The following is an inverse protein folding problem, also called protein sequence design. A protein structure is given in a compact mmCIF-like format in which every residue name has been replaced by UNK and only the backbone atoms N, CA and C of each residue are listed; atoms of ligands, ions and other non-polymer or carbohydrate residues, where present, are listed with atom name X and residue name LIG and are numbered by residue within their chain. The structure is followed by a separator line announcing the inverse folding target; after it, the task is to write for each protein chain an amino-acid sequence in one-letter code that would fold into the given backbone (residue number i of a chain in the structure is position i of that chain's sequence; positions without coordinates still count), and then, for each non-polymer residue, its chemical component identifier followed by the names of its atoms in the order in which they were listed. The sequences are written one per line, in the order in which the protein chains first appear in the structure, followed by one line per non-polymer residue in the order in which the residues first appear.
data_IF_928073823060
#
_entry.id   IF_928073823060
#
_cell.length_a   1.000
_cell.length_b   1.000
_cell.length_c   1.000
_cell.angle_alpha   90.00
_cell.angle_beta   90.00
_cell.angle_gamma   90.00
#
_symmetry.space_group_name_H-M   'P 1'
#
loop_
_entity.id
_entity.type
_entity.pdbx_description
1 polymer ?
#
# COMPACT_ATOMS: atom_id res chain seq x y z
N UNK A 1 -17.23 3.46 -4.46
CA UNK A 1 -17.35 2.92 -5.26
C UNK A 1 -16.11 1.98 -4.91
N UNK A 2 -15.52 1.37 -4.36
CA UNK A 2 -15.10 0.10 -3.75
C UNK A 2 -14.02 -0.32 -5.40
N UNK A 3 -13.01 0.16 -6.07
CA UNK A 3 -12.03 -0.12 -6.72
C UNK A 3 -11.63 -1.41 -5.96
N UNK A 4 -12.18 -3.13 -6.80
CA UNK A 4 -11.84 -3.85 -6.26
C UNK A 4 -10.47 -4.06 -6.99
N UNK A 5 -9.23 -4.46 -6.07
CA UNK A 5 -7.67 -4.72 -6.27
C UNK A 5 -7.65 -6.09 -6.15
N UNK A 6 -7.93 -6.71 -7.44
CA UNK A 6 -7.80 -8.08 -7.85
C UNK A 6 -6.05 -8.51 -8.28
N UNK A 7 -5.24 -8.75 -6.75
CA UNK A 7 -3.86 -9.19 -6.69
C UNK A 7 -4.15 -10.94 -7.09
N UNK A 8 -2.94 -11.49 -7.97
CA UNK A 8 -3.11 -12.56 -8.24
C UNK A 8 -2.25 -13.29 -6.66
N UNK A 9 -3.00 -14.45 -6.46
CA UNK A 9 -2.92 -15.38 -5.25
C UNK A 9 -1.20 -15.76 -5.81
N UNK A 10 -0.15 -16.09 -5.33
CA UNK A 10 1.37 -16.92 -5.24
C UNK A 10 1.50 -17.80 -3.92
N UNK A 11 1.97 -18.67 -3.99
CA UNK A 11 3.20 -19.07 -3.12
C UNK A 11 3.77 -18.48 -2.62
N UNK A 12 4.00 -18.13 -1.37
CA UNK A 12 4.82 -17.70 -0.54
C UNK A 12 4.79 -15.94 -1.00
N UNK A 13 3.79 -15.10 -1.52
CA UNK A 13 3.32 -13.89 -1.60
C UNK A 13 3.36 -13.18 -0.21
N UNK A 14 2.86 -12.23 -0.23
CA UNK A 14 2.42 -11.45 0.73
C UNK A 14 1.18 -11.60 1.96
N UNK A 15 1.14 -11.52 3.07
CA UNK A 15 -0.22 -11.61 3.88
C UNK A 15 -1.09 -10.45 3.05
N UNK A 16 -2.19 -11.13 2.95
CA UNK A 16 -3.25 -10.33 2.38
C UNK A 16 -3.31 -9.07 3.18
N UNK A 17 -3.72 -9.31 4.54
CA UNK A 17 -3.88 -8.14 5.77
C UNK A 17 -3.09 -6.97 5.84
N UNK A 18 -1.77 -7.70 5.77
CA UNK A 18 -0.53 -6.76 5.80
C UNK A 18 -0.55 -5.90 4.75
N UNK A 19 -1.30 -6.16 3.83
CA UNK A 19 -0.78 -5.65 2.40
C UNK A 19 -2.00 -5.04 2.17
N UNK A 20 -3.71 -5.01 2.69
CA UNK A 20 -4.93 -4.45 2.19
C UNK A 20 -4.10 -3.14 3.76
N UNK A 21 -3.80 -3.62 4.88
CA UNK A 21 -3.77 -2.75 5.86
C UNK A 21 -2.58 -1.43 5.21
N UNK A 22 -1.87 -1.44 4.36
CA UNK A 22 -0.81 -0.88 3.70
C UNK A 22 -1.24 0.19 2.90
N UNK A 23 -1.90 -0.68 1.78
CA UNK A 23 -3.33 0.09 0.52
C UNK A 23 -3.59 1.22 1.44
N UNK A 24 -4.66 0.58 2.44
CA UNK A 24 -5.72 1.24 2.88
C UNK A 24 -5.15 2.93 3.44
N UNK A 25 -3.46 3.03 4.07
CA UNK A 25 -2.81 3.62 4.71
C UNK A 25 -2.85 4.61 3.58
N UNK A 26 -2.21 4.01 2.49
CA UNK A 26 -1.92 5.01 1.29
C UNK A 26 -3.32 5.87 0.75
N UNK A 27 -4.32 5.19 0.69
CA UNK A 27 -5.74 5.76 0.23
C UNK A 27 -6.35 6.64 1.55
N UNK A 28 -5.72 6.48 2.53
CA UNK A 28 -6.75 7.29 3.73
C UNK A 28 -5.39 8.95 3.47
N UNK A 29 -4.08 8.79 3.17
CA UNK A 29 -3.19 9.53 3.09
C UNK A 29 -3.50 10.76 1.74
N UNK A 30 -4.16 9.41 0.43
CA UNK A 30 -4.50 10.65 -0.88
C UNK A 30 -5.83 11.35 -0.45
N UNK A 31 -6.65 10.83 -0.14
CA UNK A 31 -8.13 11.28 0.85
C UNK A 31 -7.23 12.29 1.25
N UNK A 32 -6.29 12.72 2.23
CA UNK A 32 -6.37 13.77 3.32
C UNK A 32 -5.63 14.94 2.61
N UNK A 33 -4.77 14.20 0.89
CA UNK A 33 -4.24 15.57 0.30
C UNK A 33 -5.40 15.92 -0.72
N UNK A 34 -6.59 15.28 -1.33
CA UNK A 34 -7.67 15.36 -2.24
C UNK A 34 -8.65 16.62 -0.83
N UNK A 35 -8.58 16.51 0.35
CA UNK A 35 -9.00 17.17 1.48
C UNK A 35 -8.42 18.41 1.59
N UNK A 36 -7.54 18.53 1.12
CA UNK A 36 -6.16 20.01 1.50
C UNK A 36 -6.00 19.90 2.98
N UNK A 37 -6.25 18.44 4.12
CA UNK A 37 -5.98 18.95 5.02
C UNK A 37 -4.65 18.83 5.79
N UNK A 38 -3.99 18.94 5.04
CA UNK A 38 -2.40 18.23 5.59
C UNK A 38 -1.32 19.35 4.28
N UNK A 39 -0.07 20.01 5.11
CA UNK A 39 1.05 20.27 4.62
C UNK A 39 1.83 19.40 3.98
N UNK A 40 2.58 19.54 3.07
CA UNK A 40 3.40 18.94 2.18
C UNK A 40 4.47 18.38 3.13
N UNK A 41 4.91 18.92 4.11
CA UNK A 41 6.02 18.08 5.25
C UNK A 41 5.10 17.14 5.93
N UNK A 42 3.98 17.31 6.15
CA UNK A 42 3.00 16.70 6.77
C UNK A 42 2.97 15.36 6.00
N UNK A 43 2.63 15.02 5.32
CA UNK A 43 2.21 14.46 3.51
C UNK A 43 3.74 13.58 3.69
N UNK A 44 4.69 13.81 3.37
CA UNK A 44 6.16 13.29 3.57
C UNK A 44 6.48 12.26 4.67
N UNK A 45 6.20 13.21 5.66
CA UNK A 45 5.96 12.24 6.86
C UNK A 45 5.31 11.05 7.26
N UNK A 46 3.93 11.21 6.41
CA UNK A 46 2.94 10.29 6.97
C UNK A 46 3.54 8.96 5.33
N UNK A 47 3.73 9.47 4.27
CA UNK A 47 4.34 8.78 3.77
C UNK A 47 5.41 7.98 3.16
N UNK A 48 6.46 8.44 4.47
CA UNK A 48 7.84 7.83 5.30
C UNK A 48 7.34 6.72 6.09
N UNK A 49 6.32 7.36 7.19
CA UNK A 49 5.77 5.78 7.93
C UNK A 49 5.18 4.54 7.24
N UNK A 50 4.51 5.24 6.10
CA UNK A 50 3.58 3.65 5.59
C UNK A 50 4.40 2.74 4.52
N UNK A 51 5.73 4.04 4.05
CA UNK A 51 6.86 3.05 3.53
C UNK A 51 7.18 2.01 4.35
N UNK A 52 7.34 2.30 5.64
CA UNK A 52 7.96 1.72 6.59
C UNK A 52 7.04 0.38 7.27
N UNK A 53 5.90 0.22 7.05
CA UNK A 53 4.77 -0.55 7.46
C UNK A 53 5.43 -1.39 7.14
N UNK A 54 5.55 -2.88 7.46
CA UNK A 54 6.47 -4.12 7.29
C UNK A 54 5.12 -4.85 6.69
N UNK A 55 5.45 -5.26 5.63
CA UNK A 55 4.56 -6.13 4.90
C UNK A 55 5.12 -7.39 5.03
N UNK A 56 4.53 -8.56 5.56
CA UNK A 56 5.48 -10.33 6.09
C UNK A 56 4.98 -10.69 4.89
N UNK A 57 5.52 -11.97 4.61
CA UNK A 57 4.91 -12.86 4.15
C UNK A 57 4.15 -14.01 4.61
N UNK A 58 2.85 -14.62 3.82
CA UNK A 58 2.04 -15.25 3.86
C UNK A 58 2.88 -16.81 4.46
N UNK A 59 2.24 -16.84 5.35
CA UNK A 59 2.83 -18.05 6.23
C UNK A 59 1.73 -19.10 7.26
N UNK A 60 1.90 -20.70 6.80
CA UNK A 60 1.23 -21.43 7.62
C UNK A 60 2.30 -22.14 8.66
N UNK A 61 1.86 -21.70 10.23
CA UNK A 61 3.03 -22.44 10.99
C UNK A 61 4.50 -21.68 10.35
N UNK A 62 5.38 -23.16 9.84
CA UNK A 62 6.62 -22.67 8.99
C UNK A 62 6.88 -22.85 7.43
N UNK A 63 5.38 -22.76 7.02
CA UNK A 63 5.05 -22.85 5.72
C UNK A 63 5.21 -22.05 4.84
N UNK A 64 5.37 -21.63 3.46
CA UNK A 64 4.45 -20.48 2.71
C UNK A 64 3.60 -21.02 2.50
N UNK A 65 2.77 -19.91 2.37
CA UNK A 65 0.95 -20.05 2.65
C UNK A 65 0.93 -19.00 1.10
N UNK A 66 -0.16 -19.73 0.51
CA UNK A 66 -0.76 -18.35 -0.34
C UNK A 66 -1.27 -16.80 0.25
N UNK A 67 -0.68 -16.11 -0.34
CA UNK A 67 -0.48 -14.89 -0.52
C UNK A 67 -0.87 -14.41 -1.90
N UNK A 68 -0.83 -12.50 -1.51
CA UNK A 68 -0.84 -11.87 -2.75
C UNK A 68 0.49 -11.59 -3.17
N UNK A 69 0.27 -11.71 -5.21
CA UNK A 69 1.79 -11.70 -5.75
C UNK A 69 2.46 -10.58 -5.35
N UNK A 70 3.57 -10.63 -4.83
CA UNK A 70 4.35 -9.79 -4.13
C UNK A 70 4.88 -8.73 -5.45
N UNK A 71 5.32 -9.37 -6.93
CA UNK A 71 5.41 -8.20 -7.86
C UNK A 71 3.50 -7.83 -8.56
N UNK A 72 2.70 -7.77 -8.05
CA UNK A 72 1.17 -7.23 -8.39
C UNK A 72 1.46 -6.72 -7.17
N UNK A 73 1.58 -6.53 -6.29
CA UNK A 73 1.69 -5.54 -4.92
C UNK A 73 2.61 -4.55 -4.92
N UNK A 74 3.93 -5.22 -5.50
CA UNK A 74 4.60 -3.84 -5.22
C UNK A 74 4.27 -2.92 -6.89
N UNK A 75 3.77 -3.38 -7.83
CA UNK A 75 3.47 -2.50 -8.84
C UNK A 75 2.55 -1.25 -8.30
N UNK A 76 1.59 -2.35 -7.67
CA UNK A 76 0.38 -1.82 -7.04
C UNK A 76 0.88 -0.23 -6.13
N UNK A 77 1.75 -0.60 -5.37
CA UNK A 77 2.55 0.20 -4.13
C UNK A 77 2.77 1.59 -5.20
N UNK A 78 3.51 1.37 -5.91
CA UNK A 78 4.32 1.89 -6.54
C UNK A 78 3.88 3.20 -7.93
N UNK A 79 2.42 2.43 -8.41
CA UNK A 79 1.31 3.33 -8.51
C UNK A 79 0.85 4.17 -7.41
N UNK A 80 0.58 3.91 -6.35
CA UNK A 80 0.24 5.00 -5.33
C UNK A 80 0.74 5.93 -5.05
N UNK A 81 2.34 5.61 -4.88
CA UNK A 81 3.16 6.57 -4.74
C UNK A 81 3.51 7.94 -6.09
N UNK A 82 3.32 7.12 -6.90
CA UNK A 82 3.22 7.86 -8.29
C UNK A 82 2.12 9.05 -7.84
N UNK A 83 1.09 8.39 -7.88
CA UNK A 83 -0.10 8.92 -7.67
C UNK A 83 -0.13 10.86 -6.53
N UNK A 84 0.28 10.10 -5.50
CA UNK A 84 0.86 10.86 -4.22
C UNK A 84 1.54 11.85 -4.87
N UNK A 85 2.66 11.08 -5.26
CA UNK A 85 4.10 12.48 -5.71
C UNK A 85 3.25 13.60 -6.93
N UNK A 86 2.78 13.35 -7.89
CA UNK A 86 1.86 14.05 -8.88
C UNK A 86 0.93 14.88 -8.30
N UNK A 87 -0.24 14.75 -6.94
CA UNK A 87 -0.80 15.64 -5.98
C UNK A 87 0.05 16.35 -5.41
N UNK A 88 1.14 16.51 -4.99
CA UNK A 88 1.88 16.92 -4.02
C UNK A 88 2.82 17.86 -5.16
N UNK A 89 3.17 18.04 -6.14
CA UNK A 89 4.11 18.43 -7.10
C UNK A 89 3.39 19.69 -7.80
N UNK A 90 1.55 19.73 -7.62
CA UNK A 90 0.61 20.33 -7.71
C UNK A 90 0.68 21.66 -7.07
#
# INVERSE_FOLDING_TARGET
MGNEIYFKTALGGYNKDDVLAKIDAYTCLITAIDSAIMSDAAINAELLKIRHMPMKKAKCLFLPASGFSIRDVDEYIRELEKEIANKVML
#
